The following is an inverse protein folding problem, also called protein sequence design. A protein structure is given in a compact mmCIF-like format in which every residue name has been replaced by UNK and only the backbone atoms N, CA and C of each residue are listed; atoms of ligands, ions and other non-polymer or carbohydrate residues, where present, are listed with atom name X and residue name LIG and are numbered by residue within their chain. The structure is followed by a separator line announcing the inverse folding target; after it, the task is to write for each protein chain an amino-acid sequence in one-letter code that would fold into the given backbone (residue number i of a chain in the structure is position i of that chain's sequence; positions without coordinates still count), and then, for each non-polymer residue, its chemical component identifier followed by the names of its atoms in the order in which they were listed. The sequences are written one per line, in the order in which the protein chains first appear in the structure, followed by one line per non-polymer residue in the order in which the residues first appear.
data_IF_341730016881
#
_entry.id   IF_341730016881
#
_cell.length_a   1.000
_cell.length_b   1.000
_cell.length_c   1.000
_cell.angle_alpha   90.00
_cell.angle_beta   90.00
_cell.angle_gamma   90.00
#
_symmetry.space_group_name_H-M   'P 1'
#
loop_
_entity.id
_entity.type
_entity.pdbx_description
1 polymer ?
#
# COMPACT_ATOMS: atom_id res chain seq x y z
N UNK A 1 19.59 65.03 -23.76
CA UNK A 1 19.83 64.97 -22.36
C UNK A 1 18.78 63.56 -21.94
N UNK A 2 19.25 62.51 -22.36
CA UNK A 2 18.29 60.92 -21.70
C UNK A 2 18.52 61.35 -20.36
N UNK A 3 17.19 60.88 -19.67
CA UNK A 3 16.97 59.82 -18.43
C UNK A 3 15.83 60.24 -17.83
N UNK A 4 15.29 59.29 -17.32
CA UNK A 4 14.38 58.85 -16.01
C UNK A 4 12.89 59.28 -16.37
N UNK A 5 12.44 58.37 -16.95
CA UNK A 5 11.08 58.32 -16.62
C UNK A 5 10.55 56.23 -17.04
N UNK A 6 11.29 55.62 -16.22
CA UNK A 6 11.21 53.92 -16.21
C UNK A 6 11.36 53.26 -15.22
N UNK A 7 10.82 53.95 -14.35
CA UNK A 7 10.31 53.59 -12.81
C UNK A 7 9.39 53.15 -11.94
N UNK A 8 7.89 53.55 -12.70
CA UNK A 8 6.18 53.19 -12.16
C UNK A 8 5.68 52.27 -12.55
N UNK A 9 6.15 51.62 -13.68
CA UNK A 9 4.99 50.53 -14.74
C UNK A 9 5.87 48.85 -14.28
N UNK A 10 6.87 48.84 -13.62
CA UNK A 10 7.02 47.70 -13.06
C UNK A 10 7.17 47.27 -11.59
N UNK A 11 6.52 47.79 -10.80
CA UNK A 11 6.03 47.54 -9.18
C UNK A 11 4.07 47.12 -9.40
N UNK A 12 3.56 47.59 -10.32
CA UNK A 12 2.18 46.97 -10.27
C UNK A 12 1.90 45.56 -11.24
N UNK A 13 2.83 45.20 -11.74
CA UNK A 13 3.03 43.79 -12.42
C UNK A 13 3.11 42.62 -11.56
N UNK A 14 3.73 42.67 -10.35
CA UNK A 14 4.73 41.94 -9.33
C UNK A 14 3.53 41.86 -8.18
N UNK A 15 2.54 42.14 -8.17
CA UNK A 15 1.15 42.31 -7.37
C UNK A 15 0.09 41.01 -7.63
N UNK A 16 0.25 40.86 -9.07
CA UNK A 16 -1.07 40.79 -10.09
C UNK A 16 -0.34 38.82 -10.53
N UNK A 17 1.03 38.07 -9.81
CA UNK A 17 1.23 36.94 -9.66
C UNK A 17 1.47 36.79 -8.45
N UNK A 18 1.34 37.24 -7.48
CA UNK A 18 0.92 36.71 -6.37
C UNK A 18 -0.34 36.53 -5.53
N UNK A 19 -1.58 36.18 -6.39
CA UNK A 19 -3.00 36.82 -6.21
C UNK A 19 -3.45 35.38 -6.59
N UNK A 20 -3.01 34.34 -7.38
CA UNK A 20 -3.33 32.98 -7.59
C UNK A 20 -3.72 32.12 -6.71
N UNK A 21 -3.99 32.61 -4.86
CA UNK A 21 -3.58 32.02 -3.88
C UNK A 21 -4.75 31.06 -4.84
N UNK A 22 -4.79 29.87 -4.42
CA UNK A 22 -6.01 28.65 -4.24
C UNK A 22 -6.33 29.31 -3.35
N UNK A 23 -7.66 29.51 -3.06
CA UNK A 23 -8.42 29.29 -1.94
C UNK A 23 -7.98 28.64 -0.77
N UNK A 24 -7.09 28.73 0.49
CA UNK A 24 -6.76 27.31 0.74
C UNK A 24 -8.08 26.96 1.92
N UNK A 25 -8.36 26.05 1.73
CA UNK A 25 -9.57 25.44 1.85
C UNK A 25 -9.22 24.90 3.82
N UNK A 26 -10.03 26.09 4.42
CA UNK A 26 -8.86 25.96 5.84
C UNK A 26 -9.51 24.46 5.99
N UNK A 27 -10.61 23.87 5.92
CA UNK A 27 -11.13 22.43 6.37
C UNK A 27 -10.29 21.21 5.55
N UNK A 28 -9.68 21.70 4.72
CA UNK A 28 -9.04 20.62 3.95
C UNK A 28 -7.47 20.47 4.30
N UNK A 29 -7.20 19.13 5.08
CA UNK A 29 -5.96 18.99 5.66
C UNK A 29 -4.87 19.35 5.01
N UNK A 30 -5.20 18.84 3.57
CA UNK A 30 -3.77 18.50 2.51
C UNK A 30 -3.46 20.13 1.56
N UNK A 31 -4.65 21.41 2.34
CA UNK A 31 -4.30 22.46 1.73
C UNK A 31 -2.61 22.92 2.38
N UNK A 32 -1.92 23.64 1.15
CA UNK A 32 -0.75 24.72 1.52
C UNK A 32 0.37 23.02 2.54
N UNK A 33 0.13 22.00 1.81
CA UNK A 33 1.12 20.64 2.49
C UNK A 33 1.97 20.80 1.25
N UNK A 34 3.67 20.39 1.27
CA UNK A 34 3.97 19.65 0.38
C UNK A 34 4.05 17.81 -0.05
N UNK A 35 4.77 17.74 -0.62
CA UNK A 35 4.20 16.47 -1.30
C UNK A 35 4.71 15.40 -0.10
N UNK A 36 5.78 15.97 0.52
CA UNK A 36 6.66 14.83 1.43
C UNK A 36 5.56 15.06 2.55
N UNK A 37 5.04 16.33 2.89
CA UNK A 37 4.58 16.15 4.03
C UNK A 37 2.61 15.07 4.17
N UNK A 38 2.53 15.25 2.73
CA UNK A 38 1.32 14.66 2.17
C UNK A 38 1.45 13.30 2.37
N UNK A 39 2.96 12.64 1.98
CA UNK A 39 3.25 11.52 2.12
C UNK A 39 3.63 11.08 3.51
N UNK A 40 3.90 11.69 4.44
CA UNK A 40 3.87 11.33 6.04
C UNK A 40 2.58 11.53 6.36
N UNK A 41 1.34 12.01 6.01
CA UNK A 41 0.28 12.45 6.29
C UNK A 41 -0.42 10.60 5.94
N UNK A 42 -0.23 10.39 4.58
CA UNK A 42 -0.83 9.27 4.54
C UNK A 42 -0.52 8.17 5.50
N UNK A 43 1.08 7.94 5.29
CA UNK A 43 1.75 6.86 6.37
C UNK A 43 1.19 6.73 7.78
N UNK A 44 1.46 8.48 8.23
CA UNK A 44 0.65 8.09 9.76
C UNK A 44 -0.20 7.56 9.75
N UNK A 45 -1.32 8.08 8.53
CA UNK A 45 -2.76 7.17 8.73
C UNK A 45 -3.07 6.10 8.47
N UNK A 46 -1.89 5.45 7.75
CA UNK A 46 -2.11 3.77 7.42
C UNK A 46 -1.38 3.36 8.44
N UNK A 47 -0.50 3.84 9.52
CA UNK A 47 0.74 2.94 10.66
C UNK A 47 0.23 3.35 11.59
N UNK A 48 -0.97 4.08 12.16
CA UNK A 48 -0.80 4.54 12.91
C UNK A 48 -0.01 4.45 14.76
N UNK A 49 0.41 3.24 14.60
CA UNK A 49 1.46 3.17 15.66
C UNK A 49 3.06 3.50 15.20
N UNK A 50 3.46 4.33 14.56
CA UNK A 50 4.40 4.44 14.02
C UNK A 50 4.63 5.85 13.51
N UNK A 51 6.02 6.67 13.55
CA UNK A 51 6.24 8.04 12.96
C UNK A 51 7.56 8.01 12.21
N UNK A 52 6.75 8.67 11.02
CA UNK A 52 8.00 8.98 9.69
C UNK A 52 8.56 9.90 9.43
N UNK A 53 9.62 10.40 8.75
CA UNK A 53 10.34 11.05 7.99
C UNK A 53 10.60 11.19 7.19
N UNK A 54 11.08 12.20 6.49
CA UNK A 54 11.43 12.58 4.66
C UNK A 54 13.13 11.94 5.32
N UNK A 55 13.94 11.02 4.98
CA UNK A 55 14.98 11.16 4.63
C UNK A 55 16.14 11.87 3.52
N UNK A 56 15.21 11.53 2.13
CA UNK A 56 15.14 12.29 1.01
C UNK A 56 14.49 12.46 0.31
N UNK A 57 13.54 13.72 0.25
CA UNK A 57 12.32 14.35 -0.41
C UNK A 57 11.85 13.87 -1.28
N UNK A 58 10.53 13.85 -1.73
CA UNK A 58 10.01 13.00 -3.12
C UNK A 58 10.85 13.85 -4.51
N UNK A 59 11.25 12.78 -4.97
CA UNK A 59 11.65 13.58 -6.78
C UNK A 59 10.30 13.11 -7.57
N UNK A 60 9.29 14.07 -8.36
CA UNK A 60 8.94 14.23 -8.73
C UNK A 60 9.12 13.42 -9.79
N UNK A 61 9.89 13.49 -10.52
CA UNK A 61 10.71 13.18 -12.11
C UNK A 61 11.24 11.97 -12.16
N UNK A 62 11.65 11.43 -11.06
CA UNK A 62 11.87 9.61 -10.67
C UNK A 62 10.59 8.97 -9.89
N UNK A 63 9.77 9.60 -9.53
CA UNK A 63 8.45 9.35 -8.95
C UNK A 63 8.97 8.38 -7.63
N UNK A 64 9.74 8.95 -6.49
CA UNK A 64 10.21 8.33 -5.49
C UNK A 64 11.00 9.09 -4.50
N UNK A 65 10.92 8.77 -3.06
CA UNK A 65 11.62 9.34 -2.13
C UNK A 65 11.89 8.33 -0.88
N UNK A 66 12.90 8.95 0.16
CA UNK A 66 12.95 8.17 0.94
C UNK A 66 12.84 7.96 1.88
N UNK A 67 12.20 7.45 2.97
CA UNK A 67 11.34 7.18 4.26
C UNK A 67 11.60 6.63 5.43
N UNK A 68 11.77 7.17 6.68
CA UNK A 68 12.55 6.48 7.98
C UNK A 68 11.20 6.36 8.84
N UNK A 69 10.93 5.37 9.48
CA UNK A 69 10.46 5.62 11.00
C UNK A 69 11.31 5.66 12.07
N UNK A 70 11.01 5.64 13.50
CA UNK A 70 11.42 5.74 14.77
C UNK A 70 12.17 4.29 15.07
N UNK A 71 12.52 3.86 14.24
CA UNK A 71 13.06 2.47 14.83
C UNK A 71 14.70 2.58 13.34
N UNK A 72 14.69 3.52 12.37
CA UNK A 72 15.63 3.74 11.66
C UNK A 72 15.68 2.71 10.62
N UNK A 73 14.24 2.05 10.12
CA UNK A 73 13.74 1.53 9.08
C UNK A 73 13.40 2.17 7.99
N UNK A 74 14.67 2.01 6.94
CA UNK A 74 14.72 3.23 5.67
C UNK A 74 13.86 2.48 4.62
N UNK A 75 13.19 3.14 3.95
CA UNK A 75 11.51 2.45 3.02
C UNK A 75 11.60 3.57 1.63
N UNK A 76 11.66 2.91 0.64
CA UNK A 76 10.58 3.67 -0.47
C UNK A 76 9.93 4.29 -0.32
N UNK A 77 8.86 5.45 -0.70
CA UNK A 77 7.44 5.85 -1.30
C UNK A 77 7.77 5.59 -2.80
N UNK A 78 6.91 5.46 -3.48
CA UNK A 78 7.37 5.25 -5.25
C UNK A 78 5.85 5.51 -5.50
N UNK A 79 5.52 5.96 -6.56
CA UNK A 79 3.99 5.88 -7.88
C UNK A 79 2.98 6.75 -7.01
N UNK A 80 3.11 7.84 -6.95
CA UNK A 80 1.83 8.62 -6.60
C UNK A 80 1.28 8.36 -7.57
N UNK A 81 -0.08 7.88 -6.76
CA UNK A 81 -1.73 7.11 -7.17
C UNK A 81 -2.69 8.51 -7.57
N UNK A 82 -2.44 9.64 -6.89
CA UNK A 82 -3.42 10.62 -7.57
C UNK A 82 -2.81 12.00 -6.39
N UNK A 83 -2.29 12.91 -7.07
CA UNK A 83 -1.81 13.98 -6.60
C UNK A 83 -3.08 15.73 -6.69
N UNK A 84 -3.90 15.78 -6.38
CA UNK A 84 -4.48 16.66 -6.39
C UNK A 84 -5.29 17.59 -5.10
N UNK A 85 -6.14 18.63 -5.16
CA UNK A 85 -6.36 18.90 -3.40
C UNK A 85 -6.93 18.29 -2.74
N UNK A 86 -7.82 17.72 -3.25
CA UNK A 86 -8.83 17.04 -2.22
C UNK A 86 -7.94 15.16 -2.49
N UNK A 87 -7.45 14.76 -3.25
CA UNK A 87 -7.27 13.50 -3.15
C UNK A 87 -5.91 13.15 -3.44
N UNK A 88 -5.00 12.48 -2.50
CA UNK A 88 -3.81 12.22 -2.29
C UNK A 88 -3.19 10.68 -2.56
N UNK A 89 -2.19 9.68 -3.00
CA UNK A 89 -2.35 8.50 -2.71
C UNK A 89 -0.97 8.21 -3.01
N UNK A 90 -0.62 7.03 -2.30
CA UNK A 90 1.09 7.19 -3.02
C UNK A 90 0.68 5.12 -2.76
N UNK A 91 2.40 5.14 -3.30
CA UNK A 91 2.39 3.35 -2.64
C UNK A 91 3.89 3.62 -1.97
N UNK A 92 3.96 2.63 -0.90
CA UNK A 92 5.21 2.33 0.30
C UNK A 92 5.44 1.10 0.28
N UNK A 93 7.02 1.37 0.59
CA UNK A 93 8.10 -0.48 0.91
C UNK A 93 7.94 -0.51 2.25
N UNK A 94 7.19 -0.27 2.83
CA UNK A 94 7.46 -0.29 4.52
C UNK A 94 7.63 -1.12 4.81
N UNK A 95 6.12 -1.91 4.40
CA UNK A 95 6.11 -3.49 4.82
C UNK A 95 7.15 -4.30 4.16
N UNK A 96 7.14 -4.12 2.70
CA UNK A 96 8.01 -5.17 1.89
C UNK A 96 9.69 -4.77 2.50
N UNK A 97 9.68 -3.81 3.19
CA UNK A 97 11.26 -3.37 3.84
C UNK A 97 11.39 -4.93 4.98
N UNK A 98 10.31 -4.88 6.17
CA UNK A 98 10.30 -5.42 6.75
C UNK A 98 10.44 -6.88 6.62
N UNK A 99 9.18 -7.71 5.77
CA UNK A 99 9.26 -8.75 5.21
C UNK A 99 10.87 -9.23 4.98
N UNK A 100 11.27 -8.57 4.10
CA UNK A 100 12.73 -8.60 3.42
C UNK A 100 13.78 -8.76 4.55
N UNK A 101 13.73 -7.73 5.43
CA UNK A 101 14.49 -8.41 6.50
C UNK A 101 14.53 -9.54 7.53
N UNK A 102 13.02 -10.03 7.48
CA UNK A 102 13.22 -11.28 8.43
C UNK A 102 13.23 -12.41 7.38
N UNK A 103 14.23 -12.39 6.25
CA UNK A 103 13.83 -13.68 5.22
C UNK A 103 12.50 -14.11 5.04
N UNK A 104 11.36 -13.14 4.64
CA UNK A 104 10.01 -13.72 4.87
C UNK A 104 9.89 -14.82 3.69
N UNK A 105 10.45 -14.32 2.42
CA UNK A 105 10.24 -14.97 1.23
C UNK A 105 10.28 -16.32 0.85
N UNK A 106 12.07 -16.19 1.48
CA UNK A 106 12.45 -17.80 1.23
C UNK A 106 12.06 -18.72 2.57
N UNK A 107 11.28 -18.38 3.66
CA UNK A 107 10.35 -18.79 4.51
C UNK A 107 9.63 -19.22 4.51
N UNK A 108 8.50 -18.17 3.76
CA UNK A 108 7.09 -18.36 2.92
C UNK A 108 7.15 -19.75 1.86
N UNK A 109 7.90 -19.28 1.05
CA UNK A 109 8.54 -20.29 0.02
C UNK A 109 8.72 -21.88 0.58
N UNK A 110 9.54 -22.13 1.33
CA UNK A 110 9.56 -23.79 1.90
C UNK A 110 8.33 -24.04 2.83
N UNK A 111 7.74 -23.56 3.03
CA UNK A 111 6.62 -23.76 4.32
C UNK A 111 5.37 -24.15 2.74
N UNK A 112 5.42 -23.13 1.89
CA UNK A 112 4.31 -23.23 1.07
C UNK A 112 4.09 -24.40 0.24
N UNK A 113 5.65 -24.53 -0.13
CA UNK A 113 6.07 -25.49 -1.87
C UNK A 113 6.77 -26.70 -0.64
N UNK A 114 7.58 -27.03 0.00
CA UNK A 114 8.24 -27.86 0.64
C UNK A 114 7.10 -28.98 1.68
N UNK A 115 6.16 -27.91 2.47
CA UNK A 115 5.28 -28.26 2.94
C UNK A 115 4.09 -28.74 3.03
N UNK A 116 3.12 -28.08 2.13
CA UNK A 116 1.98 -27.54 1.61
C UNK A 116 2.00 -28.37 0.32
N UNK A 117 2.72 -28.76 -0.47
CA UNK A 117 3.37 -28.74 -1.80
C UNK A 117 2.40 -27.48 -2.82
N UNK A 118 1.79 -26.69 -2.21
CA UNK A 118 1.20 -25.53 -2.91
C UNK A 118 2.53 -24.39 -3.78
N UNK A 119 2.05 -23.71 -4.87
CA UNK A 119 3.11 -23.09 -5.38
C UNK A 119 3.09 -21.75 -4.90
N UNK A 120 4.39 -20.53 -5.08
CA UNK A 120 4.56 -19.75 -4.43
C UNK A 120 4.64 -18.95 -5.50
N UNK A 121 3.98 -17.80 -5.62
CA UNK A 121 4.80 -16.51 -6.67
C UNK A 121 4.54 -15.60 -5.62
N UNK A 122 6.04 -14.40 -6.15
CA UNK A 122 5.92 -13.51 -5.61
C UNK A 122 6.94 -12.57 -6.93
N UNK A 123 6.39 -11.46 -7.01
CA UNK A 123 7.30 -10.00 -7.78
C UNK A 123 7.78 -9.01 -6.77
N UNK A 124 8.17 -8.10 -7.34
CA UNK A 124 8.47 -6.95 -6.68
C UNK A 124 7.15 -5.85 -6.30
N UNK A 125 5.62 -6.66 -6.97
CA UNK A 125 4.14 -6.02 -7.05
C UNK A 125 3.40 -6.66 -6.28
N UNK A 126 3.72 -7.68 -6.37
CA UNK A 126 2.65 -8.80 -6.07
C UNK A 126 3.21 -9.88 -5.15
N UNK A 127 2.45 -10.43 -4.03
CA UNK A 127 2.89 -11.53 -3.50
C UNK A 127 1.37 -12.57 -3.51
N UNK A 128 1.71 -13.62 -3.88
CA UNK A 128 0.74 -14.86 -4.15
C UNK A 128 1.14 -16.16 -3.96
N UNK A 129 -0.09 -17.20 -3.31
CA UNK A 129 0.03 -18.34 -3.18
C UNK A 129 -0.86 -18.67 -4.26
N UNK A 130 -0.46 -19.90 -5.38
CA UNK A 130 -1.20 -20.72 -6.23
C UNK A 130 -1.74 -21.70 -5.49
N UNK A 131 -2.83 -21.65 -5.75
CA UNK A 131 -3.49 -23.38 -5.31
C UNK A 131 -4.17 -24.19 -6.96
N UNK A 132 -3.50 -24.55 -7.39
CA UNK A 132 -4.37 -25.25 -8.84
C UNK A 132 -4.44 -26.72 -8.04
N UNK A 133 -6.12 -26.78 -8.45
CA UNK A 133 -6.73 -28.47 -7.89
C UNK A 133 -7.43 -28.83 -8.90
N UNK A 134 -7.75 -30.28 -9.04
CA UNK A 134 -8.83 -31.06 -9.54
C UNK A 134 -10.10 -31.65 -8.65
N UNK A 135 -11.31 -32.68 -8.96
CA UNK A 135 -11.46 -33.30 -7.74
C UNK A 135 -11.36 -34.10 -6.99
N UNK A 136 -10.05 -34.40 -7.86
CA UNK A 136 -9.61 -35.62 -6.40
C UNK A 136 -8.24 -34.96 -5.50
N UNK A 137 -7.83 -34.01 -6.14
CA UNK A 137 -6.54 -33.29 -5.59
C UNK A 137 -7.29 -32.06 -4.88
N UNK A 138 -8.18 -32.06 -4.54
CA UNK A 138 -8.67 -30.74 -3.72
C UNK A 138 -7.56 -30.97 -1.87
N UNK A 139 -7.28 -29.82 -1.72
CA UNK A 139 -6.52 -29.72 -0.52
C UNK A 139 -7.49 -29.12 0.42
N UNK A 140 -7.25 -29.67 1.34
CA UNK A 140 -8.42 -29.46 2.79
C UNK A 140 -8.58 -28.31 3.08
N UNK A 141 -9.82 -26.95 3.27
CA UNK A 141 -10.11 -26.03 3.79
C UNK A 141 -8.97 -26.10 5.07
N UNK A 142 -8.96 -26.46 6.39
CA UNK A 142 -8.20 -26.99 7.30
C UNK A 142 -6.65 -26.86 6.98
N UNK A 143 -6.11 -27.47 6.01
CA UNK A 143 -4.78 -27.30 5.58
C UNK A 143 -4.52 -25.81 4.32
N UNK A 144 -5.18 -25.38 3.82
CA UNK A 144 -4.72 -24.22 3.46
C UNK A 144 -5.18 -23.21 4.51
N UNK A 145 -5.71 -22.82 5.52
CA UNK A 145 -5.93 -22.23 6.42
C UNK A 145 -4.64 -22.60 7.63
N UNK A 146 -4.38 -23.77 7.64
CA UNK A 146 -3.34 -23.74 8.73
C UNK A 146 -1.99 -23.15 8.01
N UNK A 147 -1.72 -23.15 6.26
CA UNK A 147 -0.66 -22.95 5.87
C UNK A 147 -0.43 -21.67 6.09
N UNK A 148 -1.76 -20.57 5.86
CA UNK A 148 -2.23 -19.27 5.77
C UNK A 148 -1.35 -18.52 6.88
N UNK A 149 -2.22 -19.44 8.43
CA UNK A 149 -1.42 -19.20 9.23
C UNK A 149 -0.57 -18.89 9.53
N UNK A 150 0.45 -19.87 9.36
CA UNK A 150 1.71 -20.13 9.12
C UNK A 150 1.95 -19.27 8.59
N UNK A 151 2.30 -18.58 7.57
CA UNK A 151 2.99 -17.67 6.78
C UNK A 151 2.78 -16.41 6.75
N UNK A 152 1.27 -15.96 7.31
CA UNK A 152 1.50 -14.77 7.97
C UNK A 152 2.06 -14.57 9.72
N UNK A 153 2.43 -15.24 10.21
CA UNK A 153 3.04 -15.42 11.39
C UNK A 153 4.99 -15.65 11.46
N UNK A 154 5.20 -15.76 10.41
CA UNK A 154 6.52 -15.77 10.13
C UNK A 154 7.56 -14.55 10.24
N UNK A 155 6.75 -13.28 10.17
CA UNK A 155 7.36 -11.97 10.09
C UNK A 155 6.48 -10.81 11.43
N UNK A 156 6.94 -10.53 12.30
CA UNK A 156 6.50 -9.67 13.15
C UNK A 156 6.11 -7.88 12.07
N UNK A 157 4.84 -7.84 11.92
CA UNK A 157 4.74 -6.87 10.68
C UNK A 157 3.84 -5.90 11.49
N UNK A 158 3.78 -4.37 11.13
CA UNK A 158 2.96 -3.22 11.74
C UNK A 158 1.73 -3.42 11.41
N UNK A 159 0.85 -2.62 12.71
CA UNK A 159 -0.64 -2.79 12.56
C UNK A 159 -0.64 -1.92 10.55
N UNK A 160 -1.54 -2.27 9.78
CA UNK A 160 -1.96 -1.74 9.27
C UNK A 160 -3.04 -1.14 8.50
N UNK A 161 -3.41 0.12 8.12
CA UNK A 161 -5.20 0.09 7.84
C UNK A 161 -5.05 0.45 6.37
N UNK A 162 -5.82 -0.66 5.90
CA UNK A 162 -6.63 -0.33 4.67
C UNK A 162 -7.12 0.66 4.44
N UNK A 163 -6.85 1.47 3.29
CA UNK A 163 -8.07 2.53 2.64
C UNK A 163 -9.11 1.53 2.36
N UNK A 164 -10.57 1.97 3.08
CA UNK A 164 -11.82 2.04 2.77
C UNK A 164 -12.39 2.16 1.51
N UNK A 165 -11.82 3.36 0.97
CA UNK A 165 -12.29 4.32 -0.34
C UNK A 165 -10.61 4.70 -1.13
N UNK A 166 -11.11 3.99 -2.36
CA UNK A 166 -9.49 4.55 -3.12
C UNK A 166 -9.71 4.92 -4.78
N UNK A 167 -11.21 5.34 -4.16
CA UNK A 167 -12.13 6.11 -5.90
C UNK A 167 -11.60 7.37 -5.77
N UNK A 168 -11.76 7.82 -6.95
CA UNK A 168 -11.02 9.69 -7.28
C UNK A 168 -12.31 10.35 -6.59
N UNK A 169 -11.83 11.56 -6.13
CA UNK A 169 -12.93 12.41 -5.45
C UNK A 169 -12.10 13.89 -5.96
N UNK A 170 -13.35 14.80 -6.46
CA UNK A 170 -13.52 16.06 -6.47
C UNK A 170 -13.71 16.76 -5.28
N UNK A 171 -14.44 16.51 -4.63
CA UNK A 171 -14.98 17.52 -3.29
C UNK A 171 -14.87 16.70 -1.84
N UNK A 172 -13.94 15.45 -1.70
CA UNK A 172 -14.04 14.83 -0.41
C UNK A 172 -12.91 14.18 -0.11
N UNK A 173 -12.27 14.97 0.70
CA UNK A 173 -10.70 14.62 0.98
C UNK A 173 -10.42 13.47 1.09
N UNK A 174 -9.66 12.96 0.32
CA UNK A 174 -9.38 11.55 0.44
C UNK A 174 -7.57 11.15 0.62
N UNK A 175 -7.29 10.74 1.26
CA UNK A 175 -5.76 10.62 1.25
C UNK A 175 -5.07 8.89 1.91
N UNK A 176 -4.29 8.29 1.21
CA UNK A 176 -4.09 7.02 1.79
C UNK A 176 -2.61 6.87 1.25
N UNK A 177 -2.14 5.61 1.63
CA UNK A 177 -1.02 4.58 1.03
C UNK A 177 -1.48 3.43 0.67
N UNK A 178 -0.78 2.37 -0.25
CA UNK A 178 -1.03 1.13 -0.51
C UNK A 178 0.13 0.75 -0.43
N UNK A 179 0.51 -0.27 0.41
CA UNK A 179 1.84 -0.96 0.80
C UNK A 179 2.45 -1.87 -0.08
N UNK A 180 3.59 -1.79 -0.50
CA UNK A 180 3.80 -3.23 -1.72
C UNK A 180 3.88 -4.09 -0.66
N UNK A 181 3.26 -5.07 -1.39
CA UNK A 181 3.12 -6.48 -0.38
C UNK A 181 2.13 -6.74 0.65
N UNK A 182 1.15 -5.50 0.72
CA UNK A 182 0.14 -5.59 2.26
C UNK A 182 -0.36 -6.58 1.75
N UNK A 183 -0.63 -7.48 1.32
CA UNK A 183 -1.63 -8.84 1.38
C UNK A 183 -1.39 -9.82 0.65
N UNK A 184 -1.23 -11.07 1.55
CA UNK A 184 -1.13 -12.37 0.73
C UNK A 184 -2.19 -12.80 0.13
N UNK A 185 -2.23 -13.11 -1.40
CA UNK A 185 -3.44 -13.51 -2.20
C UNK A 185 -3.09 -14.90 -2.45
N UNK A 186 -4.66 -15.76 -2.18
CA UNK A 186 -4.48 -16.61 -2.03
C UNK A 186 -6.06 -17.05 -3.24
N UNK A 187 -4.87 -17.37 -4.33
CA UNK A 187 -5.27 -17.81 -5.63
C UNK A 187 -5.64 -19.30 -5.57
N UNK A 188 -7.20 -19.57 -6.10
CA UNK A 188 -7.59 -20.68 -6.63
C UNK A 188 -7.99 -21.56 -7.79
N UNK A 189 -7.70 -22.40 -8.41
CA UNK A 189 -8.13 -22.81 -10.00
C UNK A 189 -8.29 -23.95 -10.07
N UNK A 190 -10.25 -23.84 -10.60
CA UNK A 190 -10.81 -25.00 -10.94
C UNK A 190 -11.24 -25.17 -12.61
N UNK A 191 -10.58 -25.97 -13.52
CA UNK A 191 -11.27 -26.43 -14.67
C UNK A 191 -11.16 -24.63 -15.32
N UNK A 192 -10.24 -24.33 -15.25
CA UNK A 192 -10.23 -23.12 -15.89
C UNK A 192 -11.14 -21.84 -15.16
N UNK A 193 -11.48 -21.72 -14.29
CA UNK A 193 -12.33 -20.94 -13.34
C UNK A 193 -11.33 -20.68 -11.78
N UNK A 194 -10.86 -19.27 -12.07
CA UNK A 194 -9.95 -19.10 -10.67
C UNK A 194 -10.50 -17.65 -10.02
N UNK A 195 -10.37 -17.88 -9.20
CA UNK A 195 -10.63 -17.19 -7.63
C UNK A 195 -9.89 -16.32 -6.63
N UNK A 196 -9.78 -15.35 -6.17
CA UNK A 196 -8.93 -14.95 -5.20
C UNK A 196 -9.71 -14.36 -3.86
N UNK A 197 -8.76 -14.63 -2.88
CA UNK A 197 -9.41 -14.35 -1.70
C UNK A 197 -8.05 -13.66 -1.11
N UNK A 198 -8.30 -12.66 -0.32
CA UNK A 198 -7.37 -11.87 0.10
C UNK A 198 -6.97 -12.13 1.74
N UNK A 199 -5.79 -12.06 2.39
CA UNK A 199 -5.36 -11.97 3.15
C UNK A 199 -4.56 -11.04 3.84
N UNK A 200 -4.54 -10.25 4.76
CA UNK A 200 -3.53 -8.99 5.28
C UNK A 200 -2.63 -9.37 6.25
N UNK A 201 -1.58 -8.98 6.39
CA UNK A 201 -0.76 -9.19 7.59
C UNK A 201 -1.05 -8.58 8.54
N UNK A 202 -2.08 -7.60 8.77
CA UNK A 202 -2.25 -7.41 9.75
C UNK A 202 -3.58 -8.35 10.55
N UNK A 203 -4.10 -9.66 9.94
CA UNK A 203 -4.96 -10.55 10.09
C UNK A 203 -4.48 -11.59 10.66
N UNK A 204 -2.89 -11.08 11.39
CA UNK A 204 -1.78 -12.23 11.74
C UNK A 204 -2.49 -12.93 13.26
N UNK A 205 -3.98 -12.54 13.62
CA UNK A 205 -4.61 -13.01 15.01
C UNK A 205 -5.94 -13.42 14.85
N UNK A 206 -5.98 -13.35 13.38
CA UNK A 206 -7.66 -13.69 12.93
C UNK A 206 -7.44 -14.84 13.72
N UNK A 207 -9.50 -15.46 13.80
CA UNK A 207 -9.28 -16.50 13.98
C UNK A 207 -9.19 -17.80 13.03
N UNK A 208 -8.72 -18.96 13.14
CA UNK A 208 -8.85 -20.08 11.85
C UNK A 208 -10.25 -20.50 11.56
N UNK A 209 -11.27 -20.06 12.85
CA UNK A 209 -12.64 -20.31 11.86
C UNK A 209 -12.93 -19.52 11.31
N UNK A 210 -12.50 -18.01 10.88
CA UNK A 210 -12.77 -17.15 9.93
C UNK A 210 -12.37 -17.38 8.66
N UNK A 211 -11.03 -18.13 9.03
CA UNK A 211 -10.23 -18.21 7.80
C UNK A 211 -10.65 -19.31 6.81
N UNK A 212 -11.09 -20.38 7.64
CA UNK A 212 -12.03 -21.83 7.46
C UNK A 212 -12.94 -21.08 6.39
N UNK A 213 -13.76 -20.20 7.34
CA UNK A 213 -15.26 -19.40 6.04
C UNK A 213 -14.75 -18.74 4.88
N UNK A 214 -13.51 -17.86 5.01
CA UNK A 214 -13.05 -17.26 3.91
C UNK A 214 -12.78 -18.36 2.48
N UNK A 215 -12.13 -19.66 3.19
CA UNK A 215 -11.54 -20.91 1.90
C UNK A 215 -12.73 -21.65 1.59
N UNK A 216 -13.76 -21.45 2.30
CA UNK A 216 -14.93 -22.41 2.08
C UNK A 216 -15.96 -21.51 0.69
N UNK A 217 -15.57 -20.57 1.18
CA UNK A 217 -16.64 -19.80 0.19
C UNK A 217 -15.34 -19.48 -1.16
N UNK A 218 -14.43 -19.65 -0.75
CA UNK A 218 -13.19 -19.47 -2.11
C UNK A 218 -13.60 -20.73 -2.98
N UNK A 219 -13.42 -21.76 -2.25
CA UNK A 219 -14.08 -23.28 -3.50
C UNK A 219 -15.22 -23.37 -3.92
N UNK A 220 -16.28 -23.13 -3.02
CA UNK A 220 -17.60 -22.81 -3.56
C UNK A 220 -17.87 -22.04 -4.75
N UNK A 221 -17.08 -21.04 -4.81
CA UNK A 221 -16.98 -19.81 -6.20
C UNK A 221 -16.38 -20.42 -7.39
N UNK A 222 -15.46 -21.65 -7.50
CA UNK A 222 -14.86 -22.20 -8.27
C UNK A 222 -15.88 -23.88 -8.86
N UNK A 223 -16.57 -23.95 -7.64
CA UNK A 223 -17.20 -25.40 -7.91
C UNK A 223 -18.98 -25.08 -8.65
N UNK A 224 -18.60 -23.73 -8.75
CA UNK A 224 -20.22 -23.70 -9.70
C UNK A 224 -19.66 -23.14 -11.20
#
# INVERSE_FOLDING_TARGET
MKKIILGLVTVILISLFSGCGLKRDEDNPLSGKDTDQRILMCLNKAYPEHNFKAVKSFDRQKNEGIFEDENGIKFKVRDLIYDNIYHFACRDEYLATILKKEDFFDKAKQIIEDKYGQKFIYDESVMAIEIIYDENNKITTDKISQMIIEVLNIAKTPKFIYPDNQEFSTGVVNYYTLPALGVLQCYLEKNQIGETELFYFSDNSMDKALINEKIDKLYESVDE
#
